data_IF_399687368820
#
_entry.id   IF_399687368820
#
_cell.length_a   1.000
_cell.length_b   1.000
_cell.length_c   1.000
_cell.angle_alpha   90.00
_cell.angle_beta   90.00
_cell.angle_gamma   90.00
#
_symmetry.space_group_name_H-M   'P 1'
#
loop_
_entity.id
_entity.type
_entity.pdbx_description
1 polymer ?
#
# COMPACT_ATOMS: atom_id res chain seq x y z
N UNK A 1 38.13 58.17 -4.18
CA UNK A 1 37.08 58.69 -2.57
C UNK A 1 36.03 59.18 -3.26
N UNK A 2 35.00 58.66 -2.34
CA UNK A 2 33.58 58.46 -2.52
C UNK A 2 33.02 60.16 -2.47
N UNK A 3 32.30 60.56 -3.39
CA UNK A 3 31.50 62.24 -3.31
C UNK A 3 30.94 62.10 -2.21
N UNK A 4 30.72 63.59 -1.15
CA UNK A 4 29.63 63.88 -0.65
C UNK A 4 27.96 63.62 -0.57
N UNK A 5 27.83 63.51 -2.13
CA UNK A 5 26.24 63.59 -2.56
C UNK A 5 26.39 61.72 -2.34
N UNK A 6 27.10 61.24 -2.93
CA UNK A 6 26.81 59.63 -3.13
C UNK A 6 27.24 59.10 -1.33
N UNK A 7 27.57 59.08 -0.58
CA UNK A 7 27.75 58.89 0.74
C UNK A 7 26.16 59.45 1.70
N UNK A 8 25.81 60.64 1.52
CA UNK A 8 24.56 60.69 1.94
C UNK A 8 23.47 59.83 1.32
N UNK A 9 23.32 59.51 0.36
CA UNK A 9 22.39 58.54 -0.62
C UNK A 9 22.75 57.29 0.41
N UNK A 10 24.02 57.10 0.73
CA UNK A 10 23.96 55.92 1.03
C UNK A 10 24.21 55.69 2.82
N UNK A 11 23.51 56.53 3.49
CA UNK A 11 23.92 56.97 5.04
C UNK A 11 22.63 56.25 5.53
N UNK A 12 21.24 55.72 4.90
CA UNK A 12 20.49 54.73 5.50
C UNK A 12 20.84 53.76 5.26
N UNK A 13 20.95 52.76 4.10
CA UNK A 13 21.39 51.80 4.71
C UNK A 13 22.54 50.92 5.09
N UNK A 14 23.44 52.36 5.24
CA UNK A 14 24.61 51.69 6.38
C UNK A 14 23.73 51.87 7.99
N UNK A 15 23.19 52.58 8.16
CA UNK A 15 23.05 52.51 9.50
C UNK A 15 21.69 51.35 9.87
N UNK A 16 21.45 51.00 9.35
CA UNK A 16 20.14 49.95 9.19
C UNK A 16 21.08 48.85 8.66
N UNK A 17 21.97 48.58 8.44
CA UNK A 17 23.05 47.56 8.33
C UNK A 17 23.16 46.88 7.35
N UNK A 18 22.00 47.13 5.99
CA UNK A 18 21.90 46.43 4.82
C UNK A 18 23.22 46.71 3.55
N UNK A 19 24.16 47.24 4.24
CA UNK A 19 25.36 47.29 2.71
C UNK A 19 26.44 46.30 2.99
N UNK A 20 26.69 46.28 1.54
CA UNK A 20 27.84 45.09 1.76
C UNK A 20 29.60 45.47 2.17
N UNK A 21 30.27 44.64 2.74
CA UNK A 21 31.72 44.87 3.68
C UNK A 21 32.37 46.05 3.30
N UNK A 22 32.52 45.44 1.14
CA UNK A 22 33.12 46.49 0.59
C UNK A 22 32.92 47.75 0.88
N UNK A 23 31.90 47.86 0.24
CA UNK A 23 31.37 49.36 0.18
C UNK A 23 30.71 49.62 1.71
N UNK A 24 30.67 49.23 3.16
CA UNK A 24 30.56 49.68 4.39
C UNK A 24 31.84 50.70 4.70
N UNK A 25 32.84 49.60 4.24
CA UNK A 25 34.67 50.39 4.67
C UNK A 25 35.18 51.74 3.55
N UNK A 26 34.07 51.67 2.59
CA UNK A 26 34.63 53.06 1.46
C UNK A 26 33.50 54.12 2.37
N UNK A 27 32.11 53.86 2.86
CA UNK A 27 31.80 55.06 3.94
C UNK A 27 32.31 54.99 5.18
N UNK A 28 32.59 54.32 6.03
CA UNK A 28 33.70 54.31 7.00
C UNK A 28 35.17 55.19 6.80
N UNK A 29 35.66 55.16 5.26
CA UNK A 29 36.60 55.78 5.29
C UNK A 29 36.54 57.57 5.27
N UNK A 30 35.34 57.44 4.29
CA UNK A 30 34.63 59.33 4.37
C UNK A 30 34.10 59.69 5.77
N UNK A 31 33.60 59.23 6.37
CA UNK A 31 32.92 59.49 6.93
C UNK A 31 33.73 59.72 8.72
N UNK A 32 35.20 59.13 8.53
CA UNK A 32 36.36 59.19 9.70
C UNK A 32 36.80 60.82 8.76
N UNK A 33 36.35 61.41 7.68
CA UNK A 33 37.06 62.42 7.00
C UNK A 33 36.32 63.82 7.26
N UNK A 34 35.20 63.42 6.87
CA UNK A 34 33.58 64.35 6.82
C UNK A 34 33.39 64.33 7.95
N UNK A 35 33.42 65.42 8.77
CA UNK A 35 32.34 66.18 10.09
C UNK A 35 30.68 66.20 9.52
N UNK A 36 30.63 66.70 8.61
CA UNK A 36 28.97 66.81 7.77
C UNK A 36 28.12 65.50 7.75
N UNK A 37 28.72 64.33 7.28
CA UNK A 37 28.25 63.22 6.96
C UNK A 37 28.43 62.82 8.48
N UNK A 38 29.43 62.99 9.37
CA UNK A 38 29.49 61.68 10.70
C UNK A 38 27.92 62.67 11.22
N UNK A 39 27.74 63.90 11.26
CA UNK A 39 26.77 64.27 11.91
C UNK A 39 25.48 64.09 11.65
N UNK A 40 24.91 64.21 10.22
CA UNK A 40 24.20 63.23 9.84
C UNK A 40 24.04 61.85 10.29
N UNK A 41 24.78 60.87 10.10
CA UNK A 41 24.78 59.81 10.42
C UNK A 41 24.18 59.30 11.85
N UNK A 42 24.78 60.28 12.90
CA UNK A 42 24.30 61.02 14.41
C UNK A 42 22.81 60.80 14.73
N UNK A 43 21.74 61.49 13.36
CA UNK A 43 20.92 62.45 13.45
C UNK A 43 19.61 60.79 13.06
N UNK A 44 20.39 60.62 12.01
CA UNK A 44 19.59 59.09 11.81
C UNK A 44 19.74 57.75 12.60
N UNK A 45 20.43 57.86 13.61
CA UNK A 45 20.31 56.30 14.80
C UNK A 45 20.24 57.29 15.62
N UNK A 46 19.74 58.07 16.23
CA UNK A 46 18.48 58.97 16.99
C UNK A 46 17.45 58.55 16.94
N UNK A 47 16.73 59.21 15.21
CA UNK A 47 16.00 58.64 15.18
C UNK A 47 14.84 57.45 15.13
N UNK A 48 16.43 56.25 14.60
CA UNK A 48 16.37 54.77 14.64
C UNK A 48 16.26 54.42 16.05
N UNK A 49 16.90 55.32 17.49
CA UNK A 49 16.84 54.94 18.91
C UNK A 49 15.43 55.21 19.33
N UNK A 50 15.05 56.12 19.06
CA UNK A 50 13.31 56.69 18.99
C UNK A 50 12.43 55.61 18.47
N UNK A 51 12.91 55.33 17.70
CA UNK A 51 11.66 54.14 16.54
C UNK A 51 11.44 52.79 17.13
N UNK A 52 12.98 52.69 18.24
CA UNK A 52 12.77 51.26 19.07
C UNK A 52 11.93 51.65 20.31
N UNK A 53 12.11 52.63 20.64
CA UNK A 53 11.33 53.00 22.20
C UNK A 53 9.80 52.59 21.68
N UNK A 54 9.42 52.80 20.62
CA UNK A 54 7.83 52.52 20.51
C UNK A 54 7.26 51.22 21.21
N UNK A 55 6.27 51.16 21.72
CA UNK A 55 5.76 49.74 22.06
C UNK A 55 5.88 48.79 21.32
N UNK A 56 6.16 47.34 21.48
CA UNK A 56 5.90 46.72 20.46
C UNK A 56 4.57 46.25 20.10
N UNK A 57 3.71 46.05 18.83
CA UNK A 57 2.70 45.95 18.41
C UNK A 57 2.17 44.82 19.00
N UNK A 58 0.61 44.97 19.72
CA UNK A 58 -0.06 44.02 20.49
C UNK A 58 -0.41 42.57 19.42
N UNK A 59 0.09 41.34 20.25
CA UNK A 59 0.01 40.29 19.33
C UNK A 59 -1.34 40.30 18.75
N UNK A 60 -1.93 40.55 17.79
CA UNK A 60 -3.13 40.32 17.05
C UNK A 60 -3.51 38.87 17.27
N UNK A 61 -3.95 38.09 17.62
CA UNK A 61 -4.71 36.59 17.56
C UNK A 61 -5.41 36.68 16.44
N UNK A 62 -4.61 35.78 15.68
CA UNK A 62 -5.16 35.42 14.03
C UNK A 62 -6.50 35.16 13.73
N UNK A 63 -7.41 34.65 14.65
CA UNK A 63 -8.56 34.50 14.42
C UNK A 63 -9.38 35.22 14.40
N UNK A 64 -9.39 36.20 15.69
CA UNK A 64 -10.57 36.94 15.85
C UNK A 64 -10.26 38.21 14.58
N UNK A 65 -8.91 38.30 14.70
CA UNK A 65 -8.42 39.31 12.99
C UNK A 65 -9.54 38.59 12.19
N UNK A 66 -8.58 37.50 11.20
CA UNK A 66 -9.76 37.32 10.63
C UNK A 66 -11.18 36.74 10.70
N UNK A 67 -12.05 36.94 11.84
CA UNK A 67 -13.18 36.54 11.62
C UNK A 67 -14.12 38.10 11.71
N UNK A 68 -13.26 39.20 12.01
CA UNK A 68 -13.76 40.51 11.84
C UNK A 68 -13.67 40.68 10.01
N UNK A 69 -12.69 40.21 9.37
CA UNK A 69 -11.99 40.54 8.05
C UNK A 69 -13.56 39.85 7.17
N UNK A 70 -13.60 38.59 7.26
CA UNK A 70 -14.78 38.24 7.14
C UNK A 70 -16.36 38.94 7.10
N UNK A 71 -15.98 39.19 8.30
CA UNK A 71 -17.69 40.16 8.03
C UNK A 71 -17.58 41.05 7.61
N UNK A 72 -16.27 42.18 7.28
CA UNK A 72 -16.47 43.19 6.33
C UNK A 72 -16.63 42.80 5.04
N UNK A 73 -16.18 41.71 4.28
CA UNK A 73 -15.80 41.21 3.00
C UNK A 73 -17.14 41.12 2.64
N UNK A 74 -17.65 41.72 1.12
CA UNK A 74 -18.72 41.57 0.48
C UNK A 74 -18.92 39.91 0.32
N UNK A 75 -19.96 39.25 1.07
CA UNK A 75 -20.24 37.55 0.26
C UNK A 75 -20.35 37.80 -1.03
N UNK A 76 -19.68 36.96 -1.94
CA UNK A 76 -19.74 36.86 -3.04
C UNK A 76 -20.97 36.34 -3.49
N UNK A 77 -22.30 36.91 -3.70
CA UNK A 77 -23.68 35.57 -4.11
C UNK A 77 -22.94 35.07 -5.12
N UNK A 78 -22.57 33.38 -4.74
CA UNK A 78 -22.67 32.84 -5.82
C UNK A 78 -23.90 32.42 -6.20
N UNK A 79 -24.27 33.35 -7.61
CA UNK A 79 -25.37 33.28 -8.59
C UNK A 79 -25.37 31.61 -8.95
N UNK A 80 -26.58 31.07 -8.37
CA UNK A 80 -27.27 29.78 -7.97
C UNK A 80 -27.96 29.54 -9.13
N UNK A 81 -27.03 28.78 -10.40
CA UNK A 81 -28.31 28.89 -12.00
C UNK A 81 -28.86 27.31 -11.58
N UNK A 82 -30.00 27.39 -11.34
CA UNK A 82 -30.97 26.47 -10.95
C UNK A 82 -30.78 25.48 -12.49
N UNK A 83 -30.34 24.02 -12.60
CA UNK A 83 -30.19 23.19 -13.45
C UNK A 83 -28.66 22.74 -14.40
N UNK A 84 -27.86 23.49 -13.64
CA UNK A 84 -26.02 23.11 -14.11
C UNK A 84 -25.87 21.98 -12.96
N UNK A 85 -26.25 21.94 -12.03
CA UNK A 85 -25.60 20.89 -11.30
C UNK A 85 -26.12 19.56 -11.66
N UNK A 86 -27.29 19.06 -12.18
CA UNK A 86 -27.26 17.96 -12.92
C UNK A 86 -26.30 17.74 -14.07
N UNK A 87 -26.60 18.16 -14.67
CA UNK A 87 -25.42 18.01 -15.81
C UNK A 87 -23.73 17.88 -15.60
N UNK A 88 -23.66 18.80 -14.08
CA UNK A 88 -22.28 19.03 -13.92
C UNK A 88 -22.40 17.63 -13.03
N UNK A 89 -23.12 17.17 -11.94
CA UNK A 89 -23.14 15.62 -11.48
C UNK A 89 -22.89 14.77 -12.46
N UNK A 90 -23.66 14.61 -13.55
CA UNK A 90 -23.69 13.25 -14.51
C UNK A 90 -22.27 13.44 -15.26
N UNK A 91 -22.12 14.72 -15.60
CA UNK A 91 -20.61 14.51 -16.14
C UNK A 91 -19.54 14.36 -15.55
N UNK A 92 -19.65 15.16 -14.61
CA UNK A 92 -18.61 14.08 -13.39
C UNK A 92 -18.66 12.73 -13.36
N UNK A 93 -19.58 12.11 -13.23
CA UNK A 93 -20.07 10.70 -12.93
C UNK A 93 -19.01 9.75 -14.12
N UNK A 94 -19.42 10.50 -15.66
CA UNK A 94 -18.97 9.77 -16.90
C UNK A 94 -17.41 10.35 -17.01
N UNK A 95 -17.06 11.52 -16.18
CA UNK A 95 -15.70 10.97 -16.66
C UNK A 95 -15.17 10.60 -15.03
N UNK A 96 -15.38 10.54 -13.74
CA UNK A 96 -14.98 9.36 -12.98
C UNK A 96 -14.84 8.12 -13.82
N UNK A 97 -16.11 7.52 -14.32
CA UNK A 97 -16.36 6.55 -14.95
C UNK A 97 -15.49 5.88 -15.92
N UNK A 98 -15.45 6.81 -16.86
CA UNK A 98 -14.01 6.70 -17.77
C UNK A 98 -12.48 6.84 -17.08
N UNK A 99 -12.38 7.50 -16.54
CA UNK A 99 -10.92 7.22 -15.57
C UNK A 99 -11.13 6.08 -14.96
N UNK A 100 -12.31 5.79 -14.11
CA UNK A 100 -11.72 4.43 -13.68
C UNK A 100 -11.86 3.05 -14.90
N UNK A 101 -12.30 3.30 -16.09
CA UNK A 101 -12.06 2.47 -16.73
C UNK A 101 -11.14 2.67 -17.67
N UNK A 102 -10.05 3.57 -17.61
CA UNK A 102 -8.46 3.56 -18.54
C UNK A 102 -7.50 3.50 -17.67
N UNK A 103 -8.12 3.42 -15.86
CA UNK A 103 -6.99 2.87 -14.86
C UNK A 103 -7.17 1.62 -14.62
N UNK A 104 -8.41 0.72 -14.59
CA UNK A 104 -8.62 -0.49 -14.74
C UNK A 104 -7.96 -0.99 -15.83
N UNK A 105 -8.16 -0.20 -17.35
CA UNK A 105 -7.64 -1.08 -18.20
C UNK A 105 -6.01 -0.94 -18.61
N UNK A 106 -5.62 -0.02 -17.76
CA UNK A 106 -3.90 0.66 -17.83
C UNK A 106 -3.34 -0.51 -16.74
N UNK A 107 -4.76 -0.75 -15.92
CA UNK A 107 -3.89 -1.32 -14.22
C UNK A 107 -3.12 -3.24 -14.84
N UNK A 108 -4.23 -3.74 -15.79
CA UNK A 108 -4.51 -4.92 -16.24
C UNK A 108 -3.14 -5.76 -16.94
N UNK A 109 -2.26 -4.40 -17.40
CA UNK A 109 -1.38 -5.30 -18.21
C UNK A 109 0.47 -4.70 -17.29
N UNK A 110 0.48 -4.13 -16.08
CA UNK A 110 1.57 -3.74 -15.40
C UNK A 110 1.25 -3.68 -13.75
N UNK A 111 0.27 -4.24 -13.45
CA UNK A 111 -0.43 -4.19 -11.57
C UNK A 111 0.54 -5.44 -11.26
N UNK A 112 0.53 -7.23 -11.87
CA UNK A 112 0.63 -8.10 -11.65
C UNK A 112 2.24 -7.92 -11.24
N UNK A 113 3.05 -7.21 -11.76
CA UNK A 113 4.54 -7.25 -11.76
C UNK A 113 4.49 -5.73 -10.98
N UNK A 114 3.69 -4.78 -9.63
CA UNK A 114 3.85 -3.86 -8.81
C UNK A 114 5.13 -4.41 -7.93
N UNK A 115 6.22 -4.07 -7.60
CA UNK A 115 6.56 -4.28 -6.75
C UNK A 115 6.44 -2.97 -5.44
N UNK A 116 7.12 -3.22 -4.21
CA UNK A 116 6.62 -2.40 -3.04
C UNK A 116 7.18 -0.55 -3.58
N UNK A 117 8.20 -0.55 -4.70
CA UNK A 117 8.77 0.62 -4.87
C UNK A 117 7.65 1.42 -5.89
N UNK A 118 6.96 0.90 -6.43
CA UNK A 118 5.98 1.48 -7.24
C UNK A 118 4.62 2.10 -6.78
N UNK A 119 4.26 3.15 -7.44
CA UNK A 119 3.05 3.92 -6.91
C UNK A 119 1.72 3.57 -6.75
N UNK A 120 1.48 2.08 -7.94
CA UNK A 120 0.61 1.38 -8.27
C UNK A 120 0.60 0.76 -7.08
N UNK A 121 1.36 -0.08 -6.14
CA UNK A 121 1.43 -0.82 -5.22
C UNK A 121 0.45 -1.45 -3.98
N UNK A 122 0.02 -0.14 -3.84
CA UNK A 122 -1.51 0.00 -2.82
C UNK A 122 -2.63 -0.37 -3.68
N UNK A 123 -2.79 -0.57 -5.15
CA UNK A 123 -4.10 -1.27 -5.85
C UNK A 123 -3.64 -2.59 -5.82
N UNK A 124 -2.23 -2.95 -5.92
CA UNK A 124 -2.22 -4.36 -6.05
C UNK A 124 -2.67 -5.30 -4.74
N UNK A 125 -2.70 -4.48 -3.33
CA UNK A 125 -2.51 -5.05 -2.41
C UNK A 125 -4.66 -4.75 -2.11
N UNK A 126 -4.80 -3.94 -2.68
CA UNK A 126 -6.30 -3.79 -2.92
C UNK A 126 -7.25 -4.82 -3.33
N UNK A 127 -6.67 -5.43 -4.54
CA UNK A 127 -6.77 -6.46 -5.11
C UNK A 127 -6.45 -7.81 -4.87
N UNK A 128 -5.50 -8.26 -4.18
CA UNK A 128 -5.43 -9.20 -3.50
C UNK A 128 -6.20 -9.34 -2.35
N UNK A 129 -6.81 -8.05 -1.52
CA UNK A 129 -7.46 -8.36 -0.42
C UNK A 129 -8.79 -8.57 -0.75
N UNK A 130 -9.55 -7.92 -1.90
CA UNK A 130 -10.76 -8.32 -2.56
C UNK A 130 -10.48 -9.90 -3.24
N UNK A 131 -9.57 -10.03 -3.59
CA UNK A 131 -9.55 -11.61 -3.96
C UNK A 131 -9.66 -12.31 -3.15
N UNK A 132 -8.96 -12.68 -1.78
CA UNK A 132 -8.81 -13.26 -0.81
C UNK A 132 -10.72 -13.52 -0.02
N UNK A 133 -11.24 -11.70 -0.19
CA UNK A 133 -12.90 -11.83 0.33
C UNK A 133 -13.27 -12.74 -0.12
N UNK A 134 -13.60 -12.54 -1.66
CA UNK A 134 -14.88 -13.61 -2.30
C UNK A 134 -13.99 -14.92 -2.20
N UNK A 135 -12.74 -15.40 -2.26
CA UNK A 135 -12.41 -16.55 -2.44
C UNK A 135 -12.75 -17.38 -1.56
N UNK A 136 -13.47 -18.52 -1.74
CA UNK A 136 -14.50 -19.57 -0.33
C UNK A 136 -13.00 -20.59 -0.09
N UNK A 137 -13.87 -20.81 1.35
CA UNK A 137 -12.79 -21.48 2.57
C UNK A 137 -11.93 -22.65 2.13
N UNK A 138 -12.58 -23.32 1.35
CA UNK A 138 -12.02 -24.42 0.45
C UNK A 138 -10.47 -24.00 -0.49
N UNK A 139 -10.78 -22.99 -1.24
CA UNK A 139 -10.09 -22.62 -2.02
C UNK A 139 -8.49 -21.52 -1.21
N UNK A 140 -9.12 -21.13 -0.03
CA UNK A 140 -8.16 -19.88 0.42
C UNK A 140 -6.69 -20.15 0.83
N UNK A 141 -6.71 -21.26 1.52
CA UNK A 141 -5.37 -21.57 2.37
C UNK A 141 -4.52 -21.57 0.36
N UNK A 142 -4.92 -21.97 -0.73
CA UNK A 142 -3.94 -22.27 -1.59
C UNK A 142 -3.77 -20.83 -2.42
N UNK A 143 -4.52 -19.53 -2.18
CA UNK A 143 -4.59 -18.31 -2.73
C UNK A 143 -3.52 -17.33 -1.78
N UNK A 144 -3.82 -18.19 -0.39
CA UNK A 144 -2.66 -17.58 0.93
C UNK A 144 -1.12 -17.96 0.29
N UNK A 145 -1.28 -19.60 0.22
CA UNK A 145 0.16 -19.65 -0.42
C UNK A 145 0.80 -19.17 -1.53
N UNK A 146 -0.15 -18.88 -2.62
CA UNK A 146 0.39 -18.14 -3.84
C UNK A 146 0.42 -16.62 -3.41
N UNK A 147 -0.14 -16.03 -2.38
CA UNK A 147 0.31 -14.38 -1.96
C UNK A 147 1.47 -14.67 -1.17
N UNK A 148 1.86 -15.41 -0.49
CA UNK A 148 3.19 -15.68 0.20
C UNK A 148 3.78 -15.97 -0.60
N UNK A 149 4.21 -16.60 -1.81
CA UNK A 149 5.12 -16.71 -2.52
C UNK A 149 5.28 -15.63 -3.39
N UNK A 150 4.25 -14.78 -3.71
CA UNK A 150 4.48 -13.69 -4.32
C UNK A 150 5.60 -12.61 -3.63
N UNK A 151 5.39 -12.49 -1.83
CA UNK A 151 6.01 -11.50 -1.30
C UNK A 151 7.27 -12.16 -1.02
N UNK A 152 7.27 -13.50 -1.22
CA UNK A 152 9.18 -14.05 -1.11
C UNK A 152 9.53 -13.53 -3.24
N UNK A 153 9.25 -13.38 -3.81
CA UNK A 153 9.07 -13.04 -5.24
C UNK A 153 9.72 -11.51 -5.33
N UNK A 154 8.74 -10.85 -4.44
CA UNK A 154 9.02 -9.07 -4.43
C UNK A 154 10.02 -8.84 -3.39
N UNK A 155 10.46 -9.71 -2.42
CA UNK A 155 11.38 -9.48 -1.63
C UNK A 155 12.71 -10.00 -2.49
N UNK A 156 13.19 -11.22 -3.17
CA UNK A 156 13.98 -10.78 -4.22
C UNK A 156 14.33 -10.17 -4.93
N UNK A 157 13.58 -9.47 -5.59
CA UNK A 157 13.21 -8.39 -6.43
C UNK A 157 14.29 -7.26 -5.60
N UNK A 158 13.69 -7.18 -4.71
CA UNK A 158 14.02 -5.98 -3.46
C UNK A 158 15.11 -6.24 -3.44
N UNK A 159 15.86 -7.42 -3.04
CA UNK A 159 17.27 -7.62 -2.61
C UNK A 159 18.06 -7.89 -3.63
N UNK A 160 17.70 -8.03 -5.11
CA UNK A 160 18.56 -7.86 -5.56
C UNK A 160 18.71 -6.27 -6.49
N UNK A 161 17.70 -5.14 -6.40
CA UNK A 161 17.77 -3.70 -5.99
C UNK A 161 18.54 -2.68 -5.66
N UNK A 162 19.14 -3.64 -4.42
CA UNK A 162 19.44 -3.46 -3.17
C UNK A 162 18.56 -2.11 -2.64
N UNK A 163 17.53 -2.98 -2.41
CA UNK A 163 16.78 -2.11 -1.50
C UNK A 163 16.16 -2.99 0.05
N UNK A 164 17.11 -3.28 0.64
CA UNK A 164 16.76 -4.22 1.65
C UNK A 164 15.89 -4.18 2.52
N UNK A 165 15.47 -2.54 3.01
CA UNK A 165 14.06 -1.86 3.76
C UNK A 165 12.94 -2.82 2.94
N UNK A 166 12.66 -2.44 2.17
CA UNK A 166 11.79 -2.86 0.88
C UNK A 166 11.70 -4.54 1.28
N UNK A 167 12.96 -5.44 0.68
CA UNK A 167 13.12 -6.62 0.79
C UNK A 167 12.26 -7.38 2.43
N UNK A 168 12.73 -6.33 2.94
CA UNK A 168 12.55 -6.56 4.84
C UNK A 168 11.16 -6.49 4.87
N UNK A 169 10.28 -5.59 4.02
CA UNK A 169 8.87 -5.29 4.52
C UNK A 169 7.87 -6.60 3.77
N UNK A 170 8.61 -6.90 2.85
CA UNK A 170 8.04 -8.09 1.76
C UNK A 170 7.90 -9.25 2.68
N UNK A 171 9.26 -9.77 3.46
CA UNK A 171 9.57 -10.93 3.90
C UNK A 171 8.63 -10.94 5.45
N UNK A 172 8.39 -9.69 6.41
CA UNK A 172 7.75 -9.11 7.16
C UNK A 172 5.93 -9.68 6.65
N UNK A 173 5.27 -9.40 5.55
CA UNK A 173 4.55 -10.20 4.51
C UNK A 173 3.85 -10.97 4.68
N UNK A 174 4.91 -11.99 3.81
CA UNK A 174 5.27 -13.00 3.82
C UNK A 174 4.85 -13.75 5.33
N UNK A 175 5.71 -13.72 6.34
CA UNK A 175 5.32 -14.09 7.59
C UNK A 175 3.98 -14.13 8.04
N UNK A 176 3.45 -13.21 7.97
CA UNK A 176 1.84 -12.73 7.85
C UNK A 176 1.20 -13.65 7.57
N UNK A 177 1.24 -13.58 6.01
CA UNK A 177 0.57 -14.67 5.23
C UNK A 177 0.74 -15.82 6.05
N UNK A 178 1.73 -16.55 6.39
CA UNK A 178 1.94 -17.75 6.68
C UNK A 178 1.10 -18.50 7.71
N UNK A 179 1.82 -16.94 8.71
CA UNK A 179 0.94 -17.00 10.29
C UNK A 179 -0.97 -17.39 9.89
N UNK A 180 -1.02 -16.27 9.62
CA UNK A 180 -2.50 -16.03 9.28
C UNK A 180 -2.98 -17.65 8.06
N UNK A 181 -2.30 -18.22 7.30
CA UNK A 181 -2.77 -19.93 6.91
C UNK A 181 -2.12 -20.69 7.79
N UNK A 182 -1.51 -21.42 8.94
CA UNK A 182 -1.26 -21.81 9.90
C UNK A 182 -2.34 -22.62 10.20
N UNK A 183 -3.40 -22.46 10.64
CA UNK A 183 -4.67 -22.83 11.06
C UNK A 183 -4.84 -24.34 10.02
N UNK A 184 -5.04 -23.50 8.76
CA UNK A 184 -6.07 -24.33 7.70
C UNK A 184 -4.51 -25.48 7.08
N UNK A 185 -3.21 -25.27 7.14
CA UNK A 185 -2.07 -26.18 6.95
C UNK A 185 -2.01 -27.40 7.66
N UNK A 186 -3.09 -27.05 8.63
CA UNK A 186 -2.72 -28.65 9.53
C UNK A 186 -3.37 -28.93 9.09
N UNK A 187 -4.39 -29.43 8.50
CA UNK A 187 -5.31 -30.33 7.86
C UNK A 187 -6.13 -29.38 6.28
N UNK A 188 -5.12 -29.37 5.45
CA UNK A 188 -5.62 -29.08 4.08
C UNK A 188 -6.35 -29.92 3.25
N UNK A 189 -6.96 -29.31 2.46
CA UNK A 189 -7.89 -29.82 1.33
C UNK A 189 -7.51 -30.81 0.44
N UNK A 190 -6.29 -30.40 0.16
CA UNK A 190 -5.29 -30.73 -0.69
C UNK A 190 -3.77 -30.98 -0.62
N UNK A 191 -3.90 -32.14 -0.03
CA UNK A 191 -2.29 -32.57 0.69
C UNK A 191 -1.45 -32.30 0.17
N UNK A 192 -1.53 -33.01 -1.04
CA UNK A 192 -0.22 -32.99 -2.56
C UNK A 192 0.01 -31.72 -2.43
N UNK A 193 -1.34 -30.90 -3.16
CA UNK A 193 -1.00 -29.35 -3.51
C UNK A 193 -0.11 -28.86 -2.51
N UNK A 194 -0.64 -28.85 -1.05
CA UNK A 194 -0.31 -27.81 -0.23
C UNK A 194 1.03 -27.99 -0.03
N UNK A 195 1.43 -29.46 -0.15
CA UNK A 195 3.50 -29.94 0.21
C UNK A 195 4.31 -29.28 -1.02
N UNK A 196 3.47 -29.42 -2.55
CA UNK A 196 4.55 -28.87 -3.68
C UNK A 196 4.89 -27.16 -3.44
N UNK A 197 3.52 -26.71 -3.11
CA UNK A 197 3.34 -25.41 -2.42
C UNK A 197 4.16 -24.87 -1.84
N UNK A 198 4.61 -25.71 -0.33
CA UNK A 198 5.44 -25.52 0.81
C UNK A 198 6.91 -25.89 0.11
N UNK A 199 7.10 -26.82 -0.48
CA UNK A 199 8.21 -26.75 -1.15
C UNK A 199 8.85 -25.63 -2.25
N UNK A 200 7.63 -25.09 -2.85
CA UNK A 200 7.84 -24.12 -3.98
C UNK A 200 8.56 -22.55 -2.77
N UNK A 201 7.61 -22.55 -1.57
CA UNK A 201 7.99 -21.42 -0.55
C UNK A 201 9.70 -21.22 -0.42
N UNK A 202 9.81 -22.74 0.21
CA UNK A 202 11.43 -23.20 0.90
C UNK A 202 12.59 -22.65 -0.53
N UNK A 203 11.79 -23.18 -2.21
CA UNK A 203 13.01 -22.64 -3.09
C UNK A 203 12.65 -20.71 -2.96
N UNK A 204 11.68 -20.71 -3.14
CA UNK A 204 11.63 -18.98 -2.99
C UNK A 204 12.66 -18.43 -2.10
N UNK A 205 12.10 -19.04 -1.00
CA UNK A 205 12.76 -17.96 0.49
C UNK A 205 14.43 -18.45 0.22
N UNK A 206 14.84 -19.91 -0.35
CA UNK A 206 16.52 -19.78 -0.63
C UNK A 206 16.72 -19.25 -1.42
N UNK A 207 16.22 -18.45 -2.35
CA UNK A 207 16.66 -17.53 -3.17
C UNK A 207 16.47 -16.24 -3.18
N UNK A 208 15.77 -15.58 -2.21
CA UNK A 208 16.02 -14.96 -1.39
C UNK A 208 17.00 -14.07 0.10
N UNK A 209 17.70 -15.69 -0.12
CA UNK A 209 18.70 -15.71 1.36
C UNK A 209 20.28 -15.60 0.32
N UNK A 210 20.53 -16.07 -1.09
CA UNK A 210 21.13 -16.05 -1.85
C UNK A 210 21.36 -14.29 -2.77
N UNK A 211 20.13 -13.52 -2.58
CA UNK A 211 20.07 -12.47 -2.72
C UNK A 211 20.84 -11.50 -2.20
N UNK A 212 21.06 -12.25 -1.17
CA UNK A 212 21.50 -11.13 0.27
C UNK A 212 22.74 -11.72 0.85
N UNK A 213 22.83 -12.73 0.74
CA UNK A 213 24.21 -13.77 1.54
C UNK A 213 25.88 -12.61 0.78
N UNK A 214 25.96 -12.35 -0.43
CA UNK A 214 26.73 -11.55 -0.71
C UNK A 214 27.25 -9.98 -0.43
N UNK A 215 26.66 -10.03 0.87
CA UNK A 215 26.39 -8.45 2.05
C UNK A 215 26.14 -8.35 3.06
N UNK A 216 27.68 -7.61 3.16
CA UNK A 216 27.83 -8.65 4.93
C UNK A 216 27.11 -7.66 6.34
N UNK A 217 27.30 -6.18 5.87
CA UNK A 217 26.81 -5.07 7.02
C UNK A 217 25.36 -5.04 7.31
N UNK A 218 24.52 -4.45 6.28
CA UNK A 218 23.50 -3.77 5.68
C UNK A 218 22.48 -4.97 6.22
N UNK A 219 22.60 -5.98 5.20
CA UNK A 219 21.71 -7.51 5.03
C UNK A 219 21.10 -7.78 6.61
N UNK A 220 21.84 -7.87 7.95
CA UNK A 220 21.55 -8.70 9.35
C UNK A 220 19.99 -8.89 9.10
N UNK A 221 18.89 -8.12 9.49
CA UNK A 221 18.02 -8.17 9.77
C UNK A 221 16.82 -8.71 8.79
N UNK A 222 17.30 -9.23 7.56
CA UNK A 222 16.58 -9.61 6.48
C UNK A 222 17.26 -11.45 6.46
N UNK A 223 18.50 -11.32 7.08
CA UNK A 223 19.08 -12.67 7.02
C UNK A 223 18.34 -13.42 8.44
N UNK A 224 17.92 -12.63 9.05
CA UNK A 224 17.41 -13.13 10.47
C UNK A 224 16.01 -13.35 10.34
N UNK A 225 15.27 -12.58 9.32
CA UNK A 225 13.99 -12.54 8.90
C UNK A 225 13.32 -14.01 8.28
N UNK A 226 15.04 -14.34 7.17
CA UNK A 226 14.65 -15.65 6.60
C UNK A 226 15.36 -16.63 6.93
N UNK A 227 15.81 -16.45 8.34
CA UNK A 227 16.31 -17.80 9.07
C UNK A 227 15.06 -18.03 10.00
N UNK A 228 14.05 -17.25 10.32
CA UNK A 228 13.06 -16.99 11.61
C UNK A 228 11.91 -17.76 10.67
N UNK A 229 11.66 -17.54 9.05
CA UNK A 229 10.88 -17.71 8.55
C UNK A 229 11.23 -19.27 7.78
N UNK A 230 12.40 -19.91 7.75
CA UNK A 230 13.04 -21.35 7.71
C UNK A 230 12.19 -21.86 8.41
N UNK A 231 12.65 -21.77 9.31
CA UNK A 231 12.46 -22.37 11.05
C UNK A 231 10.81 -22.32 11.16
N UNK A 232 9.93 -21.38 10.84
CA UNK A 232 8.69 -21.34 10.84
C UNK A 232 8.31 -22.48 9.60
N UNK A 233 8.46 -22.38 8.53
CA UNK A 233 8.31 -23.44 7.54
C UNK A 233 8.30 -24.97 8.12
N UNK A 234 9.38 -25.25 8.76
CA UNK A 234 9.80 -26.13 9.17
C UNK A 234 9.23 -27.28 10.29
N UNK A 235 8.52 -25.99 11.15
CA UNK A 235 7.69 -26.21 12.24
C UNK A 235 6.51 -26.97 11.82
N UNK A 236 6.65 -26.46 10.83
CA UNK A 236 4.75 -26.27 10.19
C UNK A 236 5.10 -27.78 9.92
N UNK A 237 5.52 -28.11 8.84
CA UNK A 237 6.00 -29.61 8.42
C UNK A 237 6.37 -30.94 9.79
N UNK A 238 6.91 -30.36 10.60
CA UNK A 238 7.15 -31.34 11.73
C UNK A 238 6.01 -31.56 12.21
N UNK A 239 5.17 -30.73 12.79
CA UNK A 239 3.64 -30.54 13.28
C UNK A 239 2.56 -31.60 11.97
N UNK A 240 3.04 -32.27 10.64
CA UNK A 240 2.32 -33.07 9.84
C UNK A 240 2.45 -34.14 10.32
N UNK A 241 4.57 -34.57 10.81
CA UNK A 241 5.02 -36.21 10.99
C UNK A 241 3.99 -37.05 12.11
N UNK A 242 3.72 -36.23 13.25
CA UNK A 242 3.19 -37.37 14.20
C UNK A 242 1.82 -38.10 13.77
N UNK A 243 0.97 -38.68 12.82
CA UNK A 243 0.60 -39.38 12.58
C UNK A 243 0.35 -40.83 11.47
N UNK A 244 1.39 -40.46 11.19
CA UNK A 244 1.45 -41.91 10.46
C UNK A 244 3.00 -42.12 10.78
N UNK A 245 2.78 -43.42 12.03
CA UNK A 245 3.56 -44.82 11.92
C UNK A 245 2.53 -45.65 11.27
N UNK A 246 3.39 -46.24 10.12
CA UNK A 246 3.07 -47.22 9.57
C UNK A 246 3.27 -48.23 10.17
N UNK A 247 1.63 -48.94 10.59
CA UNK A 247 1.70 -50.50 11.39
C UNK A 247 2.81 -51.16 10.39
N UNK A 248 4.13 -51.97 10.77
CA UNK A 248 4.70 -52.62 10.12
C UNK A 248 3.79 -53.79 10.20
N UNK A 249 3.32 -54.66 8.69
CA UNK A 249 2.88 -55.72 8.81
C UNK A 249 4.49 -56.76 8.71
N UNK A 250 5.10 -57.05 9.91
CA UNK A 250 5.71 -58.23 10.13
C UNK A 250 4.78 -59.45 9.86
N UNK A 251 5.17 -60.78 8.91
CA UNK A 251 5.31 -61.70 9.32
C UNK A 251 4.42 -62.91 8.32
N UNK A 252 4.48 -63.08 7.01
CA UNK A 252 4.05 -64.16 6.28
C UNK A 252 4.62 -65.45 6.80
N UNK A 253 3.27 -66.59 7.26
CA UNK A 253 3.70 -67.78 7.08
C UNK A 253 2.60 -68.51 6.07
N UNK A 254 3.69 -69.44 4.96
CA UNK A 254 2.75 -69.87 3.97
C UNK A 254 2.83 -71.65 4.84
N UNK A 255 1.04 -72.16 4.17
CA UNK A 255 0.90 -73.30 4.68
C UNK A 255 -0.43 -73.62 3.73
N UNK A 256 0.30 -74.73 2.46
CA UNK A 256 -0.26 -75.53 1.52
C UNK A 256 -1.19 -76.05 2.49
N UNK A 257 -2.75 -76.27 2.00
CA UNK A 257 -4.25 -77.22 2.07
C UNK A 257 -4.26 -77.03 0.83
N UNK A 258 -5.28 -77.40 0.11
CA UNK A 258 -5.77 -77.93 -1.13
C UNK A 258 -7.66 -78.21 -0.98
N UNK A 259 -8.48 -78.12 -0.94
CA UNK A 259 -9.37 -78.36 -1.20
C UNK A 259 -10.89 -77.44 -1.86
N UNK A 260 -11.13 -77.61 -3.23
CA UNK A 260 -12.87 -76.75 -3.65
C UNK A 260 -13.30 -77.94 -3.07
N UNK A 261 -14.75 -77.18 -2.73
CA UNK A 261 -15.72 -77.18 -3.79
C UNK A 261 -17.04 -76.28 -4.25
N UNK A 262 -17.38 -76.36 -5.40
CA UNK A 262 -18.29 -75.34 -6.29
C UNK A 262 -19.60 -74.87 -5.32
N UNK A 263 -19.85 -73.96 -5.52
CA UNK A 263 -21.14 -73.42 -5.62
C UNK A 263 -21.65 -72.04 -5.99
N UNK A 264 -22.13 -71.87 -7.38
CA UNK A 264 -22.70 -71.21 -8.26
C UNK A 264 -23.18 -69.90 -8.04
N UNK A 265 -23.53 -68.68 -9.01
CA UNK A 265 -23.70 -67.35 -8.30
C UNK A 265 -25.04 -66.78 -8.49
N UNK A 266 -25.44 -65.71 -7.67
CA UNK A 266 -26.27 -64.69 -7.63
C UNK A 266 -26.44 -63.20 -7.50
N UNK A 267 -27.17 -62.45 -7.92
CA UNK A 267 -26.58 -61.28 -9.23
C UNK A 267 -26.37 -59.84 -8.53
N UNK A 268 -25.61 -59.11 -9.52
CA UNK A 268 -25.21 -57.65 -9.52
C UNK A 268 -26.63 -56.68 -9.26
N UNK A 269 -26.54 -55.67 -8.88
CA UNK A 269 -27.67 -55.01 -8.59
C UNK A 269 -27.32 -53.74 -9.77
N UNK A 270 -28.26 -53.71 -10.86
CA UNK A 270 -27.79 -52.82 -11.60
C UNK A 270 -28.57 -51.40 -11.07
N UNK A 271 -27.78 -49.99 -11.55
CA UNK A 271 -27.69 -48.50 -11.02
C UNK A 271 -29.61 -48.56 -11.76
N UNK A 272 -30.32 -48.36 -11.51
CA UNK A 272 -32.13 -47.83 -12.12
C UNK A 272 -31.75 -46.03 -11.86
N UNK A 273 -31.88 -45.51 -13.59
CA UNK A 273 -31.76 -44.74 -14.31
C UNK A 273 -33.34 -43.85 -13.60
N UNK A 274 -33.03 -42.35 -13.20
CA UNK A 274 -34.18 -41.47 -13.14
C UNK A 274 -34.01 -40.65 -14.61
N UNK A 275 -35.78 -40.54 -14.97
CA UNK A 275 -36.01 -40.07 -15.45
C UNK A 275 -36.35 -38.50 -15.78
N UNK A 276 -35.63 -37.31 -16.69
CA UNK A 276 -35.99 -36.45 -17.24
C UNK A 276 -37.41 -36.75 -17.48
N UNK A 277 -38.49 -34.89 -16.57
CA UNK A 277 -39.61 -34.73 -17.46
C UNK A 277 -39.27 -33.47 -18.01
N UNK A 278 -39.80 -33.72 -19.30
CA UNK A 278 -39.91 -32.62 -20.55
C UNK A 278 -41.53 -32.44 -20.78
N UNK A 279 -41.91 -30.79 -20.93
CA UNK A 279 -43.23 -30.34 -20.40
C UNK A 279 -44.31 -30.99 -21.55
N UNK A 280 -45.40 -30.33 -20.34
CA UNK A 280 -46.80 -30.46 -20.73
C UNK A 280 -47.24 -29.16 -21.44
N UNK A 281 -48.03 -28.77 -22.01
CA UNK A 281 -48.45 -27.62 -23.45
C UNK A 281 -49.89 -27.11 -23.22
N UNK A 282 -50.30 -26.51 -23.14
CA UNK A 282 -51.51 -25.31 -23.50
C UNK A 282 -52.72 -25.38 -22.89
N UNK A 283 -53.35 -24.30 -22.64
CA UNK A 283 -54.22 -23.55 -23.10
C UNK A 283 -54.76 -22.41 -21.81
N UNK A 284 -55.03 -21.19 -22.82
CA UNK A 284 -56.72 -21.10 -23.87
C UNK A 284 -57.19 -20.71 -22.92
N UNK A 285 -58.12 -19.17 -23.56
CA UNK A 285 -59.06 -18.60 -23.15
C UNK A 285 -59.23 -18.16 -21.79
N UNK A 286 -60.03 -17.03 -21.26
CA UNK A 286 -60.43 -16.12 -22.15
C UNK A 286 -61.61 -15.50 -21.11
N UNK A 287 -62.03 -13.94 -21.36
CA UNK A 287 -63.08 -12.99 -20.92
C UNK A 287 -63.27 -12.89 -19.37
N UNK A 288 -63.07 -11.35 -19.52
CA UNK A 288 -63.69 -10.36 -19.46
C UNK A 288 -64.67 -10.42 -18.01
N UNK A 289 -64.83 -9.48 -17.41
CA UNK A 289 -66.14 -8.30 -16.89
C UNK A 289 -66.21 -8.31 -15.51
N UNK A 290 -66.12 -7.32 -14.73
CA UNK A 290 -67.03 -6.32 -14.12
C UNK A 290 -67.05 -6.50 -12.72
N UNK A 291 -67.38 -5.81 -11.50
CA UNK A 291 -68.24 -5.12 -10.33
C UNK A 291 -67.14 -5.07 -9.63
N UNK A 292 -67.00 -3.82 -9.11
CA UNK A 292 -67.79 -3.04 -8.61
C UNK A 292 -68.16 -3.32 -7.08
N UNK A 293 -67.33 -2.70 -6.05
CA UNK A 293 -68.12 -2.08 -4.70
C UNK A 293 -67.04 -1.88 -3.51
#
# INVERSE_FOLDING_TARGET
MLSHTTTRDWLIPYADGMLAADERRRIDGHIAGCAACAAELREVRELNLLLVTLPPAPPVAFAPFWMSLQAVLPQRRVLRIPGFSIYRRVGLALAAATVALLAAAGSALAAPSALPDNPLYPVKQLEESIRLTFTPSNARLMVQLQLASERLREAQAMANDHKPLLAEASLRAFRITIDDAAASLKNPANPQATRAAMQALRADLAAVEQANSGRADDDAEVKQLVLAATDELDRIDQSEGLTTQPMSAVGEHAGTAEATPEATPGPTPQPVSRPTPSPKPSNGDGDKSSVEH
#
